data_IF_612181243453
#
_entry.id   IF_612181243453
#
_cell.length_a   1.000
_cell.length_b   1.000
_cell.length_c   1.000
_cell.angle_alpha   90.00
_cell.angle_beta   90.00
_cell.angle_gamma   90.00
#
_symmetry.space_group_name_H-M   'P 1'
#
loop_
_entity.id
_entity.type
_entity.pdbx_description
1 polymer ?
#
# COMPACT_ATOMS: atom_id res chain seq x y z
N UNK A 1 23.07 -20.39 25.76
CA UNK A 1 22.39 -21.43 24.81
C UNK A 1 23.75 -22.15 23.85
N UNK A 2 23.86 -22.98 23.75
CA UNK A 2 24.52 -24.45 22.97
C UNK A 2 23.88 -23.86 21.40
N UNK A 3 25.09 -24.32 20.25
CA UNK A 3 24.76 -24.04 18.80
C UNK A 3 23.46 -25.05 18.83
N UNK A 4 24.04 -26.31 18.69
CA UNK A 4 22.98 -27.50 18.59
C UNK A 4 21.28 -26.82 18.95
N UNK A 5 21.18 -26.01 20.44
CA UNK A 5 20.01 -25.60 20.70
C UNK A 5 19.46 -24.66 20.06
N UNK A 6 20.17 -23.92 19.37
CA UNK A 6 19.55 -22.35 19.06
C UNK A 6 19.30 -23.38 17.36
N UNK A 7 19.98 -23.67 16.74
CA UNK A 7 19.63 -24.44 15.16
C UNK A 7 18.36 -25.36 15.21
N UNK A 8 17.89 -26.43 16.64
CA UNK A 8 17.32 -26.76 16.85
C UNK A 8 15.70 -25.76 17.11
N UNK A 9 15.92 -25.01 17.91
CA UNK A 9 15.18 -24.24 17.97
C UNK A 9 14.63 -23.52 16.68
N UNK A 10 15.41 -22.96 15.70
CA UNK A 10 15.03 -22.23 14.78
C UNK A 10 14.50 -23.13 13.73
N UNK A 11 14.44 -24.72 13.69
CA UNK A 11 14.12 -25.68 12.89
C UNK A 11 12.55 -25.58 13.70
N UNK A 12 12.36 -25.70 14.56
CA UNK A 12 11.07 -25.80 15.21
C UNK A 12 9.85 -24.52 15.22
N UNK A 13 10.84 -23.71 14.99
CA UNK A 13 9.75 -22.68 15.40
C UNK A 13 8.72 -22.52 14.39
N UNK A 14 7.60 -22.18 15.15
CA UNK A 14 6.20 -21.91 14.73
C UNK A 14 5.47 -20.96 14.80
N UNK A 15 4.30 -20.37 14.71
CA UNK A 15 3.60 -19.02 14.95
C UNK A 15 2.18 -19.31 14.67
N UNK A 16 1.89 -20.55 14.27
CA UNK A 16 0.81 -21.03 14.05
C UNK A 16 0.59 -22.38 13.85
N UNK A 17 -0.83 -22.17 14.18
CA UNK A 17 -1.48 -24.61 14.27
C UNK A 17 -1.15 -24.52 12.61
N UNK A 18 -0.51 -25.71 12.85
CA UNK A 18 0.27 -26.06 10.89
C UNK A 18 -1.28 -26.82 10.82
N UNK A 19 -2.49 -27.62 11.60
CA UNK A 19 -3.60 -28.33 11.40
C UNK A 19 -4.65 -27.54 10.68
N UNK A 20 -4.11 -26.21 11.04
CA UNK A 20 -5.16 -24.95 10.18
C UNK A 20 -4.84 -24.56 9.21
N UNK A 21 -5.56 -25.34 7.98
CA UNK A 21 -4.98 -24.54 6.51
C UNK A 21 -5.89 -23.40 6.14
N UNK A 22 -5.34 -22.10 6.06
CA UNK A 22 -6.09 -21.21 5.50
C UNK A 22 -5.63 -21.05 4.31
N UNK A 23 -6.63 -20.42 3.36
CA UNK A 23 -6.57 -19.78 2.19
C UNK A 23 -5.21 -18.26 1.85
N UNK A 24 -4.72 -17.63 3.29
CA UNK A 24 -4.32 -16.69 3.38
C UNK A 24 -2.94 -17.23 2.67
N UNK A 25 -2.30 -16.56 2.26
CA UNK A 25 -0.88 -17.44 1.66
C UNK A 25 0.59 -16.92 2.84
N UNK A 26 -0.18 -16.12 3.44
CA UNK A 26 0.85 -15.93 4.96
C UNK A 26 0.21 -16.53 6.03
N UNK A 27 -0.43 -17.22 6.12
CA UNK A 27 -1.46 -17.93 7.50
C UNK A 27 -0.25 -18.62 8.74
N UNK A 28 0.97 -18.86 8.49
CA UNK A 28 1.94 -19.18 9.16
C UNK A 28 2.47 -18.58 9.64
N UNK A 29 2.47 -16.82 9.45
CA UNK A 29 2.88 -15.93 10.38
C UNK A 29 2.27 -15.26 10.42
N UNK A 30 0.78 -15.08 9.91
CA UNK A 30 0.01 -13.82 10.39
C UNK A 30 -0.54 -13.62 11.69
N UNK A 31 -0.32 -14.78 12.82
CA UNK A 31 -0.22 -13.85 13.78
C UNK A 31 0.46 -12.89 14.47
N UNK A 32 1.80 -13.17 14.07
CA UNK A 32 3.30 -12.55 14.17
C UNK A 32 2.43 -10.96 13.71
N UNK A 33 2.38 -10.80 12.27
CA UNK A 33 1.75 -9.41 11.98
C UNK A 33 0.64 -8.30 12.38
N UNK A 34 -0.15 -9.84 13.10
CA UNK A 34 -1.48 -8.99 14.14
C UNK A 34 -0.88 -8.25 14.96
N UNK A 35 -0.42 -8.78 16.02
CA UNK A 35 0.65 -8.54 16.75
C UNK A 35 1.30 -7.49 16.80
N UNK A 36 2.27 -7.94 15.98
CA UNK A 36 3.21 -6.63 15.59
C UNK A 36 2.41 -5.36 15.03
N UNK A 37 1.09 -5.20 14.69
CA UNK A 37 0.96 -3.48 14.07
C UNK A 37 0.07 -3.15 15.35
N UNK A 38 -0.81 -4.59 16.38
CA UNK A 38 -1.59 -3.62 17.20
C UNK A 38 -0.45 -3.07 18.27
N UNK A 39 1.07 -3.67 18.22
CA UNK A 39 2.07 -3.31 19.02
C UNK A 39 2.69 -1.80 18.57
N UNK A 40 2.51 -1.80 17.26
CA UNK A 40 2.97 -0.67 16.58
C UNK A 40 1.95 0.42 16.86
N UNK A 41 0.57 0.17 16.81
CA UNK A 41 -0.49 1.50 16.56
C UNK A 41 -0.51 1.76 17.93
N UNK A 42 -0.43 0.90 18.80
CA UNK A 42 -0.65 1.07 20.31
C UNK A 42 -0.01 2.54 20.90
N UNK A 43 1.04 2.02 20.17
CA UNK A 43 2.86 2.87 20.92
C UNK A 43 2.92 3.99 20.02
N UNK A 44 2.46 3.86 18.71
CA UNK A 44 2.77 5.13 17.96
C UNK A 44 2.14 6.27 17.99
N UNK A 45 2.44 7.13 17.80
CA UNK A 45 1.77 8.69 17.42
C UNK A 45 1.85 8.57 15.92
N UNK A 46 0.79 8.96 15.48
CA UNK A 46 0.08 9.60 14.06
C UNK A 46 0.97 10.91 13.81
N UNK A 47 2.49 11.04 13.07
CA UNK A 47 2.57 12.30 12.75
C UNK A 47 2.02 13.29 11.36
N UNK A 48 1.71 14.30 11.24
CA UNK A 48 1.51 14.89 10.73
C UNK A 48 1.53 14.36 8.92
N UNK A 49 2.86 13.90 8.71
CA UNK A 49 2.96 12.81 7.49
C UNK A 49 2.98 11.96 7.96
N UNK A 50 2.95 11.25 6.73
CA UNK A 50 2.68 9.58 6.68
C UNK A 50 3.09 9.65 5.35
N UNK A 51 3.59 8.37 5.06
CA UNK A 51 3.82 7.79 3.63
C UNK A 51 3.52 6.27 3.62
N UNK A 52 3.00 6.09 2.51
CA UNK A 52 2.47 4.35 2.63
C UNK A 52 4.41 4.02 0.88
N UNK A 53 4.54 3.07 1.24
CA UNK A 53 5.82 2.59 0.89
C UNK A 53 5.18 0.71 0.47
N UNK A 54 6.38 0.57 0.12
CA UNK A 54 7.10 -1.00 -0.13
C UNK A 54 8.39 -1.07 0.36
N UNK A 55 8.36 -2.14 0.86
CA UNK A 55 9.70 -2.65 1.25
C UNK A 55 10.25 -4.29 0.87
N UNK A 56 11.28 -4.69 -0.16
CA UNK A 56 11.56 -5.52 -0.23
C UNK A 56 12.29 -6.11 1.01
N UNK A 57 12.34 -7.17 1.64
CA UNK A 57 12.61 -8.56 2.46
C UNK A 57 13.37 -9.61 1.61
N UNK A 58 14.94 -9.73 1.76
CA UNK A 58 15.40 -10.42 1.18
C UNK A 58 14.79 -12.45 1.41
N UNK A 59 14.80 -12.69 0.21
CA UNK A 59 14.86 -13.99 0.84
C UNK A 59 14.95 -15.30 -0.70
N UNK A 60 15.85 -16.25 -0.81
CA UNK A 60 16.07 -16.91 -1.72
C UNK A 60 15.38 -18.30 -1.86
N UNK A 61 14.78 -18.81 -1.22
CA UNK A 61 14.16 -20.10 -0.98
C UNK A 61 12.68 -20.20 -1.83
N UNK A 62 12.60 -21.38 -1.61
CA UNK A 62 10.87 -21.42 -2.41
C UNK A 62 9.41 -21.35 -2.03
N UNK A 63 8.64 -20.31 -2.15
CA UNK A 63 7.55 -19.91 -1.76
C UNK A 63 6.74 -19.00 -2.93
N UNK A 64 5.40 -19.13 -2.84
CA UNK A 64 4.69 -18.47 -3.51
C UNK A 64 4.80 -17.17 -4.06
N UNK A 65 4.62 -16.35 -3.17
CA UNK A 65 4.45 -15.02 -2.86
C UNK A 65 6.15 -14.43 -3.26
N UNK A 66 6.95 -15.26 -2.87
CA UNK A 66 8.25 -14.80 -3.76
C UNK A 66 8.26 -13.68 -5.15
N UNK A 67 8.77 -12.44 -4.72
CA UNK A 67 8.88 -11.61 -5.91
C UNK A 67 9.99 -11.75 -6.75
N UNK A 68 10.42 -11.06 -7.77
CA UNK A 68 11.28 -10.11 -8.51
C UNK A 68 11.28 -8.84 -8.67
N UNK A 69 12.37 -8.05 -8.14
CA UNK A 69 12.12 -6.68 -8.66
C UNK A 69 13.29 -6.31 -9.27
N UNK A 70 13.41 -5.92 -10.39
CA UNK A 70 14.70 -5.62 -11.34
C UNK A 70 14.84 -4.52 -11.06
N UNK A 71 16.26 -4.00 -10.94
CA UNK A 71 16.33 -2.61 -10.58
C UNK A 71 16.51 -2.08 -9.37
N UNK A 72 16.15 -3.23 -7.81
CA UNK A 72 16.30 -3.04 -6.82
C UNK A 72 17.71 -3.60 -6.41
N UNK A 73 18.19 -3.19 -5.35
CA UNK A 73 19.18 -3.48 -4.44
C UNK A 73 18.67 -5.20 -4.11
N UNK A 74 17.95 -5.44 -3.23
CA UNK A 74 17.26 -7.00 -3.05
C UNK A 74 16.31 -7.16 -4.27
N UNK A 75 17.30 -8.24 -5.05
CA UNK A 75 15.98 -8.73 -5.79
C UNK A 75 14.78 -9.88 -6.24
N UNK A 76 15.62 -10.45 -5.21
CA UNK A 76 14.73 -11.63 -4.67
C UNK A 76 14.03 -11.37 -3.45
N UNK A 77 12.84 -11.76 -2.93
CA UNK A 77 12.48 -11.55 -1.39
C UNK A 77 10.66 -11.37 -1.65
N UNK A 78 10.22 -11.30 -0.43
CA UNK A 78 8.87 -10.61 -0.43
C UNK A 78 8.54 -9.39 0.18
N UNK A 79 7.26 -8.53 -0.62
CA UNK A 79 7.13 -7.41 -0.55
C UNK A 79 6.41 -7.24 0.22
N UNK A 80 6.61 -6.06 1.11
CA UNK A 80 5.73 -5.91 2.11
C UNK A 80 5.06 -4.39 1.47
N UNK A 81 3.95 -4.26 2.05
CA UNK A 81 3.68 -2.54 2.23
C UNK A 81 3.36 -2.45 3.29
N UNK A 82 4.32 -0.39 3.80
CA UNK A 82 4.18 -0.54 5.18
C UNK A 82 3.29 1.18 5.16
N UNK A 83 2.77 1.84 5.94
CA UNK A 83 2.36 2.67 6.31
C UNK A 83 3.57 3.31 7.42
N UNK A 84 4.07 4.69 6.87
CA UNK A 84 4.70 4.82 8.16
C UNK A 84 4.85 6.41 8.13
N UNK A 85 5.05 6.55 9.52
CA UNK A 85 5.65 8.40 9.44
C UNK A 85 7.04 8.72 8.93
N UNK A 86 6.86 10.20 8.57
CA UNK A 86 8.38 10.82 8.05
C UNK A 86 9.30 10.24 8.47
N UNK A 87 9.73 10.01 9.49
CA UNK A 87 10.59 9.71 10.39
C UNK A 87 10.92 7.83 10.42
N UNK A 88 10.17 7.43 9.74
CA UNK A 88 10.53 5.90 9.57
C UNK A 88 9.56 5.10 10.71
N UNK A 89 8.93 5.81 11.16
CA UNK A 89 8.15 4.78 12.25
C UNK A 89 7.30 3.90 11.41
N UNK A 90 6.92 2.55 11.48
CA UNK A 90 5.94 1.83 10.79
C UNK A 90 4.58 1.47 11.81
N UNK A 91 3.57 1.72 11.41
CA UNK A 91 2.21 1.84 11.59
C UNK A 91 1.31 0.65 11.49
N UNK A 92 1.44 0.15 9.92
CA UNK A 92 1.07 -1.19 10.00
C UNK A 92 1.46 -1.35 8.85
N UNK A 93 1.65 -2.98 8.47
CA UNK A 93 2.48 -3.60 7.78
C UNK A 93 2.24 -4.79 7.23
N UNK A 94 1.70 -4.57 5.91
CA UNK A 94 1.03 -5.87 4.84
C UNK A 94 1.32 -6.06 4.20
N UNK A 95 1.92 -7.84 4.78
CA UNK A 95 2.75 -8.27 3.24
C UNK A 95 1.89 -8.65 1.96
N UNK A 96 2.76 -8.40 0.85
CA UNK A 96 2.21 -8.72 -0.70
C UNK A 96 2.00 -10.57 -0.94
N UNK A 97 0.44 -10.41 -0.72
CA UNK A 97 0.29 -11.90 -1.22
C UNK A 97 -0.16 -11.84 -3.12
N UNK A 98 0.49 -11.46 -3.38
CA UNK A 98 0.53 -11.74 -5.35
C UNK A 98 -0.99 -11.34 -5.57
N UNK A 99 -0.95 -11.59 -7.36
CA UNK A 99 -2.54 -11.52 -7.62
C UNK A 99 -3.15 -13.04 -7.21
N UNK A 100 -4.05 -12.85 -6.31
CA UNK A 100 -4.65 -14.06 -6.54
C UNK A 100 -5.75 -14.17 -7.94
N UNK A 101 -6.05 -15.58 -8.53
CA UNK A 101 -6.66 -15.55 -9.36
C UNK A 101 -8.28 -15.95 -8.43
N UNK A 102 -9.35 -15.25 -8.90
CA UNK A 102 -10.58 -15.48 -8.50
C UNK A 102 -11.10 -16.76 -8.40
N UNK A 103 -10.67 -17.54 -8.11
CA UNK A 103 -11.36 -18.70 -8.03
C UNK A 103 -12.27 -18.77 -6.60
N UNK A 104 -13.51 -18.06 -7.11
CA UNK A 104 -15.00 -18.29 -6.40
C UNK A 104 -14.81 -18.54 -4.62
N UNK A 105 -13.54 -17.65 -3.77
CA UNK A 105 -13.84 -17.73 -2.31
C UNK A 105 -13.16 -16.61 -2.24
N UNK A 106 -14.22 -15.91 -1.40
CA UNK A 106 -14.22 -14.47 -1.11
C UNK A 106 -13.16 -14.13 0.22
N UNK A 107 -12.70 -12.70 -0.18
CA UNK A 107 -11.40 -12.29 -0.05
C UNK A 107 -11.38 -12.60 1.72
N UNK A 108 -9.90 -13.16 2.60
CA UNK A 108 -9.67 -12.96 3.75
C UNK A 108 -9.18 -10.89 4.11
N UNK A 109 -9.47 -10.47 3.18
CA UNK A 109 -9.87 -9.08 3.49
C UNK A 109 -10.92 -8.35 3.50
N UNK A 110 -11.75 -9.16 3.36
CA UNK A 110 -13.46 -8.49 3.28
C UNK A 110 -14.28 -9.14 4.21
N UNK A 111 -13.53 -9.32 5.39
CA UNK A 111 -14.61 -10.04 6.99
C UNK A 111 -15.02 -9.11 8.05
N UNK A 112 -15.26 -7.53 6.92
CA UNK A 112 -15.42 -6.65 8.44
C UNK A 112 -17.18 -6.66 8.09
N UNK A 113 -17.49 -6.14 6.89
CA UNK A 113 -18.80 -6.14 6.28
C UNK A 113 -19.62 -6.90 5.75
N UNK A 114 -20.12 -8.05 6.08
CA UNK A 114 -21.20 -8.64 5.67
C UNK A 114 -22.95 -8.27 4.95
N UNK A 115 -22.80 -7.15 5.81
CA UNK A 115 -24.21 -6.59 5.07
C UNK A 115 -24.29 -5.08 4.21
N UNK A 116 -23.75 -5.21 2.72
CA UNK A 116 -24.83 -4.74 2.19
C UNK A 116 -24.45 -4.76 0.27
N UNK A 117 -25.06 -5.66 -0.29
CA UNK A 117 -24.82 -6.14 -1.76
C UNK A 117 -25.33 -4.75 -2.44
N UNK A 118 -24.45 -4.14 -2.37
CA UNK A 118 -25.04 -2.68 -3.51
C UNK A 118 -23.41 -3.05 -4.58
N UNK A 119 -23.79 -2.89 -6.10
CA UNK A 119 -22.88 -2.74 -7.18
C UNK A 119 -21.61 -2.62 -6.39
N UNK A 120 -20.74 -3.01 -6.19
CA UNK A 120 -19.33 -2.74 -5.59
C UNK A 120 -18.52 -2.44 -6.92
N UNK A 121 -18.12 -1.09 -7.21
CA UNK A 121 -17.19 -1.03 -8.36
C UNK A 121 -15.96 -1.85 -7.78
N UNK A 122 -15.48 -2.53 -9.01
CA UNK A 122 -13.93 -3.34 -8.74
C UNK A 122 -13.06 -2.39 -8.38
N UNK A 123 -12.87 -2.69 -7.17
CA UNK A 123 -11.82 -1.58 -6.28
C UNK A 123 -10.35 -2.37 -6.90
N UNK A 124 -9.23 -1.34 -7.35
CA UNK A 124 -7.98 -1.79 -7.63
C UNK A 124 -7.30 -2.76 -5.99
N UNK A 125 -6.26 -3.48 -6.23
CA UNK A 125 -5.85 -3.82 -5.19
C UNK A 125 -4.74 -2.83 -4.16
N UNK A 126 -4.24 -1.98 -5.25
CA UNK A 126 -3.89 -0.61 -4.79
C UNK A 126 -4.20 -0.01 -3.76
N UNK A 127 -5.73 0.21 -4.44
CA UNK A 127 -7.10 1.39 -3.43
C UNK A 127 -7.28 0.20 -2.52
N UNK A 128 -7.86 -1.09 -1.97
CA UNK A 128 -7.83 -1.86 -0.99
C UNK A 128 -6.75 -1.57 -0.02
N UNK A 129 -5.49 -2.04 -0.32
CA UNK A 129 -4.44 -1.71 0.53
C UNK A 129 -4.23 -0.21 1.16
N UNK A 130 -4.97 0.84 0.44
CA UNK A 130 -4.33 2.21 0.79
C UNK A 130 -5.64 2.19 1.73
N UNK A 131 -6.97 2.11 1.52
CA UNK A 131 -7.85 2.15 2.32
C UNK A 131 -7.61 1.01 3.95
N UNK A 132 -7.33 -0.02 3.41
CA UNK A 132 -6.87 -0.55 4.91
C UNK A 132 -5.46 0.23 6.27
N UNK A 133 -4.66 0.66 5.32
CA UNK A 133 -3.33 1.35 5.77
C UNK A 133 -4.45 2.76 6.51
N UNK A 134 -5.42 3.53 5.74
CA UNK A 134 -6.11 4.77 6.63
C UNK A 134 -6.99 3.61 7.72
N UNK A 135 -7.51 3.06 7.23
CA UNK A 135 -8.43 2.82 8.46
C UNK A 135 -8.08 2.70 9.99
N UNK A 136 -6.85 2.65 10.24
CA UNK A 136 -5.82 2.86 11.95
C UNK A 136 -5.94 4.40 11.69
N UNK A 137 -6.29 5.56 10.58
CA UNK A 137 -6.30 6.50 10.96
C UNK A 137 -7.27 7.37 11.22
N UNK A 138 -7.73 7.63 12.80
CA UNK A 138 -8.91 8.32 13.47
C UNK A 138 -8.92 9.94 12.78
N UNK A 139 -8.28 10.48 13.32
CA UNK A 139 -8.10 11.96 12.31
C UNK A 139 -7.45 12.44 11.32
N UNK A 140 -8.03 11.88 9.98
CA UNK A 140 -7.64 12.12 8.78
C UNK A 140 -6.83 13.72 8.38
N UNK A 141 -8.22 14.99 8.63
CA UNK A 141 -7.90 16.14 8.74
C UNK A 141 -6.58 16.88 9.28
N UNK A 142 -5.79 15.69 10.03
CA UNK A 142 -4.32 16.36 10.75
C UNK A 142 -3.64 15.68 9.97
N UNK A 143 -3.39 14.61 8.90
CA UNK A 143 -2.61 13.95 8.47
C UNK A 143 -2.56 14.57 6.41
N UNK A 144 -0.96 14.35 6.52
CA UNK A 144 -0.74 14.37 4.76
C UNK A 144 -0.05 13.01 4.43
N UNK A 145 -1.17 12.77 3.18
CA UNK A 145 -0.53 10.58 2.84
C UNK A 145 0.53 11.39 1.68
N UNK A 146 1.55 10.57 1.89
CA UNK A 146 2.19 10.38 0.64
C UNK A 146 2.64 8.93 0.08
N UNK A 147 2.56 9.03 -1.32
CA UNK A 147 2.30 7.73 -1.98
C UNK A 147 3.28 7.82 -3.21
N UNK A 148 4.28 6.74 -3.20
CA UNK A 148 5.03 6.39 -5.08
C UNK A 148 3.44 6.01 -5.99
N UNK A 149 3.55 5.62 -7.13
CA UNK A 149 2.95 5.95 -8.49
C UNK A 149 2.11 4.50 -7.96
N UNK A 150 2.73 3.42 -7.37
CA UNK A 150 1.76 2.31 -7.25
C UNK A 150 0.70 2.30 -6.76
N UNK A 151 1.13 2.91 -5.83
CA UNK A 151 -0.46 3.26 -4.88
C UNK A 151 -1.34 4.22 -5.53
N UNK A 152 -1.22 5.19 -6.16
CA UNK A 152 -2.07 5.79 -6.84
C UNK A 152 -3.06 5.80 -8.00
N UNK A 153 -4.17 6.34 -8.06
CA UNK A 153 -4.98 6.88 -8.95
C UNK A 153 -5.81 7.30 -8.68
N UNK A 154 -6.33 8.64 -9.92
CA UNK A 154 -7.48 9.27 -9.90
C UNK A 154 -8.86 9.19 -8.67
N UNK A 155 -9.82 8.27 -9.22
CA UNK A 155 -10.67 7.70 -8.12
C UNK A 155 -10.02 7.76 -6.92
N UNK A 156 -8.61 6.54 -6.63
CA UNK A 156 -8.35 6.54 -5.32
C UNK A 156 -8.00 7.89 -4.38
N UNK A 157 -8.22 8.98 -5.41
CA UNK A 157 -7.51 10.72 -4.78
C UNK A 157 -9.08 10.99 -4.23
N UNK A 158 -10.09 10.97 -5.19
CA UNK A 158 -11.71 11.39 -5.17
C UNK A 158 -12.14 10.44 -3.41
N UNK A 159 -11.37 9.53 -3.50
CA UNK A 159 -12.07 9.07 -2.51
C UNK A 159 -11.52 9.05 -0.96
N UNK A 160 -10.21 9.86 -1.19
CA UNK A 160 -9.22 10.16 0.13
C UNK A 160 -9.84 11.71 -0.10
N UNK A 161 -10.16 12.47 -0.46
CA UNK A 161 -10.57 13.65 -0.25
C UNK A 161 -12.03 13.39 0.06
N UNK A 162 -12.76 12.41 0.28
CA UNK A 162 -14.13 12.73 0.84
C UNK A 162 -14.12 12.07 2.53
N UNK A 163 -13.00 11.15 2.34
CA UNK A 163 -12.57 10.98 3.75
C UNK A 163 -11.55 11.68 4.58
N UNK A 164 -11.48 13.34 3.74
CA UNK A 164 -10.67 14.14 4.42
C UNK A 164 -9.09 14.12 4.53
N UNK A 165 -8.35 13.34 3.90
CA UNK A 165 -7.47 12.87 3.80
C UNK A 165 -6.59 13.91 3.12
N UNK A 166 -5.42 14.37 3.47
CA UNK A 166 -4.51 15.54 2.07
C UNK A 166 -3.75 13.94 1.63
N UNK A 167 -3.35 14.55 0.38
CA UNK A 167 -2.98 13.05 0.11
C UNK A 167 -2.04 13.91 -1.45
N UNK A 168 -1.00 13.37 -1.71
CA UNK A 168 0.28 13.58 -2.23
C UNK A 168 0.79 12.45 -3.35
N UNK A 169 1.06 12.36 -4.52
CA UNK A 169 1.54 11.22 -4.76
C UNK A 169 1.79 11.46 -6.38
N UNK A 170 2.55 10.81 -6.98
CA UNK A 170 3.03 10.88 -8.50
C UNK A 170 1.96 9.72 -9.08
N UNK A 171 1.93 10.43 -10.36
CA UNK A 171 0.57 9.77 -11.10
C UNK A 171 0.93 8.94 -12.06
N UNK A 172 0.78 7.95 -12.89
CA UNK A 172 1.14 6.88 -14.06
C UNK A 172 0.22 8.04 -15.17
N UNK A 173 0.31 7.92 -16.26
CA UNK A 173 -0.72 8.63 -17.43
C UNK A 173 -1.11 8.13 -17.47
N UNK A 174 -1.78 6.57 -17.60
CA UNK A 174 -2.61 5.73 -17.83
C UNK A 174 -3.59 5.50 -16.89
N UNK A 175 -3.15 6.20 -15.34
CA UNK A 175 -4.41 6.88 -14.17
C UNK A 175 -4.70 7.90 -13.68
N UNK A 176 -4.64 8.74 -14.93
CA UNK A 176 -4.98 9.86 -14.78
C UNK A 176 -6.80 10.14 -15.23
N UNK A 177 -7.72 9.11 -15.47
CA UNK A 177 -8.89 9.10 -16.00
C UNK A 177 -9.33 10.55 -16.53
N UNK A 178 -10.14 11.63 -15.90
CA UNK A 178 -10.83 12.17 -16.51
C UNK A 178 -9.86 13.77 -16.95
N UNK A 179 -8.52 13.59 -16.50
CA UNK A 179 -8.19 14.66 -16.50
C UNK A 179 -6.56 14.51 -17.23
N UNK A 180 -6.66 14.56 -18.63
CA UNK A 180 -5.44 14.13 -19.28
C UNK A 180 -4.90 15.72 -19.34
N UNK A 181 -3.14 15.47 -18.51
CA UNK A 181 -1.99 16.49 -19.06
C UNK A 181 -1.70 16.25 -20.01
N UNK A 182 -0.96 16.95 -20.33
CA UNK A 182 -0.02 17.29 -21.76
C UNK A 182 1.04 15.92 -21.54
N UNK A 183 1.94 15.01 -22.51
CA UNK A 183 2.32 13.63 -22.51
C UNK A 183 3.52 14.08 -22.59
N UNK A 184 4.27 13.46 -21.45
CA UNK A 184 5.82 13.29 -21.11
C UNK A 184 6.63 13.55 -22.61
N UNK A 185 6.09 13.14 -23.85
CA UNK A 185 6.34 13.32 -25.02
C UNK A 185 6.60 14.27 -25.83
N UNK A 186 5.47 15.07 -25.21
CA UNK A 186 5.26 16.80 -25.87
C UNK A 186 5.97 17.68 -24.84
N UNK A 187 6.69 17.37 -23.21
CA UNK A 187 6.83 18.18 -22.42
C UNK A 187 8.23 18.31 -22.52
N UNK A 188 8.88 16.63 -23.58
CA UNK A 188 10.66 16.69 -23.50
C UNK A 188 10.55 17.16 -24.78
N UNK A 189 9.35 17.97 -25.66
CA UNK A 189 10.40 18.98 -26.60
C UNK A 189 10.44 20.13 -26.39
N UNK A 190 9.55 20.55 -25.10
CA UNK A 190 9.73 21.89 -25.02
C UNK A 190 10.88 22.00 -23.94
N UNK A 191 11.57 23.38 -23.83
CA UNK A 191 12.13 24.18 -22.39
C UNK A 191 12.63 22.90 -21.31
N UNK A 192 13.11 22.86 -20.80
CA UNK A 192 13.57 22.35 -19.33
C UNK A 192 13.02 23.12 -18.35
N UNK A 193 11.96 22.67 -17.58
CA UNK A 193 11.33 23.55 -16.55
C UNK A 193 9.97 24.20 -16.68
N UNK A 194 9.89 23.22 -18.20
CA UNK A 194 8.45 23.75 -18.54
C UNK A 194 7.60 22.39 -18.06
N UNK A 195 6.64 22.99 -17.32
CA UNK A 195 5.26 22.25 -16.53
C UNK A 195 4.03 22.70 -17.06
N UNK A 196 3.23 21.56 -16.83
CA UNK A 196 1.49 21.38 -18.02
C UNK A 196 1.01 21.16 -16.48
N UNK A 197 -0.19 22.27 -15.50
CA UNK A 197 -1.06 22.00 -14.40
C UNK A 197 -2.57 21.76 -15.14
N UNK A 198 -2.95 20.53 -14.13
CA UNK A 198 -4.85 20.91 -14.40
C UNK A 198 -5.45 20.67 -13.10
N UNK A 199 -6.43 21.54 -13.10
CA UNK A 199 -7.11 21.63 -11.74
C UNK A 199 -8.87 21.06 -12.19
N UNK A 200 -9.10 19.83 -11.75
CA UNK A 200 -10.55 19.40 -11.44
C UNK A 200 -11.20 20.49 -10.59
N UNK A 201 -12.16 21.51 -11.32
CA UNK A 201 -13.01 22.05 -10.37
C UNK A 201 -14.22 21.08 -9.80
N UNK A 202 -14.56 20.12 -10.04
CA UNK A 202 -15.58 19.81 -9.94
C UNK A 202 -15.40 18.82 -8.73
N UNK A 203 -13.70 18.26 -8.42
CA UNK A 203 -13.25 17.40 -7.41
C UNK A 203 -12.28 18.07 -6.39
N UNK A 204 -11.72 19.58 -6.56
CA UNK A 204 -11.04 19.90 -6.28
C UNK A 204 -9.15 19.55 -6.02
N UNK A 205 -9.36 18.55 -7.36
CA UNK A 205 -8.32 17.82 -7.17
C UNK A 205 -6.82 18.87 -8.23
N UNK A 206 -5.76 19.18 -7.77
CA UNK A 206 -4.81 19.78 -8.70
C UNK A 206 -4.08 18.59 -9.09
N UNK A 207 -3.79 18.05 -10.88
CA UNK A 207 -2.43 17.42 -11.13
C UNK A 207 -1.64 18.45 -11.59
N UNK A 208 -0.04 17.79 -11.58
CA UNK A 208 1.19 18.54 -12.28
C UNK A 208 1.78 17.17 -13.36
N UNK A 209 1.58 17.79 -14.53
CA UNK A 209 2.61 16.71 -15.38
C UNK A 209 4.17 17.10 -15.35
N UNK A 210 4.17 16.26 -14.78
CA UNK A 210 5.78 15.85 -14.75
C UNK A 210 6.06 15.04 -13.17
N UNK A 211 5.20 15.09 -11.85
CA UNK A 211 5.83 14.89 -11.14
C UNK A 211 4.54 14.22 -9.78
N UNK A 212 3.29 15.07 -9.77
CA UNK A 212 2.57 14.80 -8.76
C UNK A 212 1.03 15.38 -8.57
N UNK A 213 0.17 14.65 -7.97
CA UNK A 213 -0.96 15.20 -7.73
C UNK A 213 -1.20 15.30 -6.48
N UNK A 214 -1.79 16.93 -6.20
CA UNK A 214 -2.28 17.39 -4.67
C UNK A 214 -3.73 18.08 -4.38
N UNK A 215 -3.96 17.80 -3.29
CA UNK A 215 -5.04 18.44 -2.93
C UNK A 215 -4.65 19.84 -2.76
N UNK A 216 -5.35 20.82 -2.54
CA UNK A 216 -5.39 22.14 -2.60
C UNK A 216 -6.62 22.67 -1.71
N UNK A 217 -6.61 23.31 -0.75
CA UNK A 217 -8.10 23.82 0.09
C UNK A 217 -7.87 25.52 -0.35
#
# INVERSE_FOLDING_TARGET
>A
MSRKRYFDNKKYLHFNDNNVIDSDRYYKVRPIYILLNEALQQFGVFAEHLSIDERMVRYFGRHGCKMYRKGKAVKFGYKLCILSSFDGYPFYIIPYQGAQKENGSENSSERLDKDMKSKKEKKTLSQTVVENFLSVVETPAKHKIYMDNLFTSYDLFVFLRDKRFFATGTVRENRMAKCPLKSSKILGKMDRGTSDRKFDTKMKLHLFAGITIEFCH
#
